data_IF_283231273115
#
_entry.id   IF_283231273115
#
_cell.length_a   1.000
_cell.length_b   1.000
_cell.length_c   1.000
_cell.angle_alpha   90.00
_cell.angle_beta   90.00
_cell.angle_gamma   90.00
#
_symmetry.space_group_name_H-M   'P 1'
#
loop_
_entity.id
_entity.type
_entity.pdbx_description
1 polymer ?
#
# COMPACT_ATOMS: atom_id res chain seq x y z
N UNK A 1 -0.70 13.76 29.57
CA UNK A 1 0.40 12.47 28.88
C UNK A 1 -0.41 12.16 27.86
N UNK A 2 0.38 11.42 27.20
CA UNK A 2 0.05 11.37 25.59
C UNK A 2 -0.73 10.11 25.37
N UNK A 3 -1.84 10.65 24.30
CA UNK A 3 -3.32 9.63 24.57
C UNK A 3 -2.35 8.12 23.70
N UNK A 4 -3.01 7.14 23.92
CA UNK A 4 -3.21 6.16 23.69
C UNK A 4 -3.54 5.62 22.44
N UNK A 5 -2.93 5.29 21.31
CA UNK A 5 -3.79 4.96 20.07
C UNK A 5 -3.73 3.34 19.45
N UNK A 6 -5.36 3.00 19.07
CA UNK A 6 -5.02 1.88 18.66
C UNK A 6 -5.93 1.93 17.52
N UNK A 7 -5.44 0.62 17.09
CA UNK A 7 -6.06 0.14 15.49
C UNK A 7 -7.29 -0.92 15.04
N UNK A 8 -8.15 -0.59 14.92
CA UNK A 8 -9.35 -1.75 14.64
C UNK A 8 -9.71 -1.77 13.77
N UNK A 9 -10.25 -2.96 13.11
CA UNK A 9 -11.68 -2.62 11.82
C UNK A 9 -10.84 -2.77 10.65
N UNK A 10 -9.29 -3.41 10.37
CA UNK A 10 -8.66 -3.36 9.28
C UNK A 10 -9.19 -4.47 8.43
N UNK A 11 -9.28 -3.65 7.17
CA UNK A 11 -9.86 -4.84 6.14
C UNK A 11 -9.66 -4.10 4.60
N UNK A 12 -9.27 -4.73 3.63
CA UNK A 12 -8.85 -4.53 2.35
C UNK A 12 -9.83 -5.03 1.05
N UNK A 13 -9.62 -4.90 0.12
CA UNK A 13 -10.72 -5.67 -0.91
C UNK A 13 -9.59 -6.63 -0.97
N UNK A 14 -9.50 -7.90 -2.17
CA UNK A 14 -8.98 -8.24 -2.75
C UNK A 14 -8.21 -7.08 -4.04
N UNK A 15 -6.95 -7.69 -4.49
CA UNK A 15 -6.39 -6.79 -5.38
C UNK A 15 -6.68 -7.51 -6.75
N UNK A 16 -6.81 -6.41 -7.76
CA UNK A 16 -7.11 -6.53 -8.85
C UNK A 16 -6.34 -6.19 -9.58
N UNK A 17 -5.90 -6.96 -10.85
CA UNK A 17 -4.49 -6.55 -12.26
C UNK A 17 -5.07 -5.89 -12.96
N UNK A 18 -4.18 -5.48 -13.82
CA UNK A 18 -4.70 -4.48 -14.86
C UNK A 18 -5.85 -4.53 -15.96
N UNK A 19 -6.41 -4.22 -16.21
CA UNK A 19 -8.29 -4.58 -16.67
C UNK A 19 -8.33 -5.74 -16.40
N UNK A 20 -8.05 -6.56 -15.35
CA UNK A 20 -9.13 -7.11 -14.37
C UNK A 20 -10.44 -7.44 -13.38
N UNK A 21 -10.26 -7.78 -12.70
CA UNK A 21 -12.47 -7.51 -11.95
C UNK A 21 -12.36 -6.45 -11.70
N UNK A 22 -11.28 -5.52 -10.99
CA UNK A 22 -12.02 -3.68 -10.26
C UNK A 22 -11.88 -3.08 -11.57
N UNK A 23 -11.41 -3.04 -12.84
CA UNK A 23 -11.37 -2.16 -13.65
C UNK A 23 -11.47 -1.15 -14.19
N UNK A 24 -13.30 -1.30 -13.83
CA UNK A 24 -14.16 -0.42 -13.94
C UNK A 24 -15.19 0.23 -12.96
N UNK A 25 -14.36 -0.27 -11.78
CA UNK A 25 -14.57 0.32 -10.26
C UNK A 25 -14.08 1.63 -10.03
N UNK A 26 -14.62 2.47 -9.53
CA UNK A 26 -13.38 4.25 -9.51
C UNK A 26 -13.32 3.25 -8.33
N UNK A 27 -12.09 4.36 -7.82
CA UNK A 27 -11.32 4.19 -6.68
C UNK A 27 -11.84 4.56 -5.63
N UNK A 28 -12.88 6.04 -5.70
CA UNK A 28 -13.90 6.26 -4.10
C UNK A 28 -14.82 5.01 -4.28
N UNK A 29 -15.13 4.37 -5.07
CA UNK A 29 -16.28 3.45 -4.84
C UNK A 29 -15.29 2.33 -4.16
N UNK A 30 -14.23 1.73 -4.37
CA UNK A 30 -13.66 1.09 -3.90
C UNK A 30 -12.86 1.44 -2.10
N UNK A 31 -12.65 2.88 -1.84
CA UNK A 31 -12.60 3.56 -0.95
C UNK A 31 -14.01 3.31 -0.10
N UNK A 32 -15.42 3.59 -0.60
CA UNK A 32 -16.32 3.62 0.17
C UNK A 32 -16.78 2.19 0.71
N UNK A 33 -16.29 0.93 0.06
CA UNK A 33 -16.59 -0.26 0.44
C UNK A 33 -15.65 -0.58 1.39
N UNK A 34 -14.47 -0.27 1.82
CA UNK A 34 -12.82 -0.49 2.71
C UNK A 34 -13.43 0.70 3.71
N UNK A 35 -14.13 1.44 3.73
CA UNK A 35 -14.77 2.58 4.96
C UNK A 35 -15.75 2.13 5.77
N UNK A 36 -16.62 1.30 4.99
CA UNK A 36 -17.75 0.87 5.54
C UNK A 36 -17.59 -0.30 6.28
N UNK A 37 -16.76 -1.39 5.78
CA UNK A 37 -16.59 -2.54 6.47
C UNK A 37 -15.24 -2.64 7.55
N UNK A 38 -14.69 -1.49 7.76
CA UNK A 38 -13.61 -1.03 8.58
C UNK A 38 -14.04 -0.46 9.49
N UNK A 39 -15.40 0.09 9.63
CA UNK A 39 -16.13 0.96 10.96
C UNK A 39 -17.29 -0.27 11.20
N UNK A 40 -18.02 -1.53 10.36
CA UNK A 40 -18.27 -2.39 10.78
C UNK A 40 -17.97 -3.64 11.31
N UNK A 41 -16.82 -3.87 11.25
CA UNK A 41 -15.63 -5.01 12.13
C UNK A 41 -15.39 -4.14 13.18
N UNK A 42 -15.02 -2.73 13.34
CA UNK A 42 -14.42 -2.18 14.28
C UNK A 42 -15.50 -2.17 15.36
N UNK A 43 -17.18 -2.32 14.78
CA UNK A 43 -18.04 -2.04 15.90
C UNK A 43 -18.50 -0.23 16.05
N UNK A 44 -17.71 0.42 14.95
CA UNK A 44 -17.70 1.94 15.38
C UNK A 44 -19.15 2.38 14.31
N UNK A 45 -19.87 3.34 15.24
CA UNK A 45 -21.06 4.19 14.58
C UNK A 45 -20.17 4.88 13.81
N UNK A 46 -21.06 5.46 12.57
CA UNK A 46 -20.91 6.51 11.34
C UNK A 46 -20.36 7.20 11.64
N UNK A 47 -21.78 8.26 12.57
CA UNK A 47 -21.81 9.65 13.31
C UNK A 47 -20.59 9.75 14.48
N UNK A 48 -19.87 8.58 15.04
CA UNK A 48 -18.85 9.24 15.76
C UNK A 48 -17.24 9.27 15.10
N UNK A 49 -17.17 9.17 13.13
CA UNK A 49 -16.24 9.55 13.24
C UNK A 49 -16.13 10.93 12.99
N UNK A 50 -15.11 11.42 13.02
CA UNK A 50 -14.79 12.53 13.39
C UNK A 50 -13.76 13.13 11.67
N UNK A 51 -12.86 12.48 11.46
CA UNK A 51 -12.42 12.39 10.20
C UNK A 51 -12.22 11.48 9.10
N UNK A 52 -11.76 11.74 7.75
CA UNK A 52 -11.39 10.52 6.61
C UNK A 52 -10.19 10.84 6.65
N UNK A 53 -9.15 9.97 6.27
CA UNK A 53 -7.54 10.06 5.16
C UNK A 53 -7.71 8.84 4.77
N UNK A 54 -7.71 9.39 3.22
CA UNK A 54 -7.63 8.17 2.22
C UNK A 54 -6.21 8.71 0.92
N UNK A 55 -5.25 7.62 1.11
CA UNK A 55 -4.45 7.74 0.01
C UNK A 55 -5.14 7.27 -1.28
N UNK A 56 -4.63 8.35 -2.46
CA UNK A 56 -4.93 7.97 -3.87
C UNK A 56 -3.97 8.79 -4.80
N UNK A 57 -3.38 8.35 -5.42
CA UNK A 57 -2.17 9.50 -6.38
C UNK A 57 -2.71 9.60 -7.63
N UNK A 58 -3.41 8.79 -8.39
CA UNK A 58 -3.98 8.90 -9.87
C UNK A 58 -5.37 9.26 -9.33
N UNK A 59 -5.45 10.84 -9.00
CA UNK A 59 -6.66 11.11 -9.10
C UNK A 59 -7.54 12.16 -10.11
N UNK A 60 -6.68 12.35 -11.14
CA UNK A 60 -7.13 12.98 -12.53
C UNK A 60 -8.21 11.99 -13.33
N UNK A 61 -9.71 13.15 -13.61
CA UNK A 61 -10.86 12.31 -13.75
C UNK A 61 -12.10 12.14 -12.81
N UNK A 62 -11.21 11.80 -11.93
CA UNK A 62 -12.12 11.57 -10.51
C UNK A 62 -12.92 12.44 -9.99
N UNK A 63 -12.65 14.11 -10.11
CA UNK A 63 -13.93 15.24 -9.66
C UNK A 63 -13.07 15.63 -7.75
N UNK A 64 -14.05 15.90 -7.44
CA UNK A 64 -13.19 16.83 -6.43
C UNK A 64 -12.72 15.68 -5.14
N UNK A 65 -11.65 15.56 -4.09
CA UNK A 65 -11.71 15.30 -2.96
C UNK A 65 -11.86 13.60 -3.16
N UNK A 66 -11.39 13.18 -3.63
CA UNK A 66 -11.67 11.39 -3.95
C UNK A 66 -12.11 10.81 -2.39
N UNK A 67 -11.29 11.54 -1.10
CA UNK A 67 -11.36 10.95 0.30
C UNK A 67 -12.93 10.97 0.59
N UNK A 68 -12.89 12.99 0.16
CA UNK A 68 -14.10 13.30 1.10
C UNK A 68 -15.79 11.69 -0.19
N UNK A 69 -15.59 11.88 -1.52
CA UNK A 69 -16.59 11.05 -2.32
C UNK A 69 -16.64 9.61 -1.30
N UNK A 70 -15.30 9.05 -1.40
CA UNK A 70 -15.27 7.58 -0.37
C UNK A 70 -16.26 7.69 1.32
N UNK A 71 -16.15 9.06 2.04
CA UNK A 71 -16.22 9.06 3.34
C UNK A 71 -17.98 8.91 2.82
N UNK A 72 -18.87 10.10 2.06
CA UNK A 72 -20.03 10.20 1.86
C UNK A 72 -20.61 8.61 1.25
N UNK A 73 -20.14 8.30 0.25
CA UNK A 73 -20.44 6.67 -0.52
C UNK A 73 -20.14 5.90 0.72
N UNK A 74 -19.60 5.45 1.66
CA UNK A 74 -19.60 4.66 2.82
C UNK A 74 -20.71 5.00 3.85
N UNK A 75 -21.67 6.30 3.26
CA UNK A 75 -22.67 6.56 4.35
C UNK A 75 -22.28 7.26 5.24
N UNK A 76 -21.29 8.14 5.83
CA UNK A 76 -20.80 8.48 7.13
C UNK A 76 -21.52 9.90 6.19
N UNK A 77 -21.67 10.95 8.33
CA UNK A 77 -22.48 11.88 8.03
C UNK A 77 -21.50 13.22 7.30
N UNK A 78 -22.38 14.27 6.91
CA UNK A 78 -21.45 15.40 5.76
C UNK A 78 -21.10 16.02 6.55
N UNK A 79 -20.82 15.98 8.30
CA UNK A 79 -20.13 16.63 9.35
C UNK A 79 -19.03 16.35 9.16
N UNK A 80 -18.56 14.65 9.03
CA UNK A 80 -17.32 14.15 8.79
C UNK A 80 -16.46 14.62 7.80
N UNK A 81 -15.30 15.32 7.83
CA UNK A 81 -14.88 15.73 7.06
C UNK A 81 -13.62 14.82 6.63
N UNK A 82 -13.21 15.12 5.22
CA UNK A 82 -11.98 13.67 4.41
C UNK A 82 -10.96 14.93 3.94
N UNK A 83 -9.81 14.39 3.83
CA UNK A 83 -8.47 15.07 2.71
C UNK A 83 -8.42 13.25 2.25
N UNK A 84 -7.80 13.58 1.22
CA UNK A 84 -6.92 13.16 0.46
C UNK A 84 -5.64 13.59 0.27
N UNK A 85 -4.24 12.26 0.29
CA UNK A 85 -3.10 12.28 0.78
C UNK A 85 -2.67 11.75 -0.24
N UNK A 86 -1.51 12.59 -0.60
CA UNK A 86 -1.33 11.80 -1.92
C UNK A 86 0.75 11.94 -1.78
N UNK A 87 1.29 10.91 -1.26
CA UNK A 87 2.94 10.80 -1.11
C UNK A 87 3.13 10.08 -1.91
N UNK A 88 2.33 9.36 -3.19
CA UNK A 88 3.19 8.09 -3.44
C UNK A 88 2.73 7.44 -3.22
N UNK A 89 3.62 6.00 -2.93
CA UNK A 89 3.17 4.88 -2.59
C UNK A 89 2.55 4.75 -1.38
N UNK A 90 3.53 5.36 -0.06
CA UNK A 90 3.64 5.66 1.26
C UNK A 90 2.04 6.42 1.25
N UNK A 91 1.06 6.81 0.88
CA UNK A 91 -0.02 7.57 1.06
C UNK A 91 -0.82 7.18 1.99
N UNK A 92 -0.91 5.37 1.58
CA UNK A 92 -1.92 4.66 2.61
C UNK A 92 -1.24 4.28 4.34
N UNK A 93 -0.23 4.44 3.99
CA UNK A 93 0.45 4.37 5.26
C UNK A 93 0.68 5.63 6.18
N UNK A 94 0.75 6.57 5.57
CA UNK A 94 1.04 7.74 5.94
C UNK A 94 -0.47 7.86 6.39
N UNK A 95 -1.52 7.88 6.07
CA UNK A 95 -2.45 8.60 6.31
C UNK A 95 -2.81 7.97 7.75
N UNK A 96 -2.23 6.71 8.32
CA UNK A 96 -2.51 5.95 9.52
C UNK A 96 -1.51 6.64 10.61
N UNK A 97 -0.43 6.82 9.92
CA UNK A 97 0.29 8.19 10.71
C UNK A 97 -0.16 9.17 11.32
N UNK A 98 -0.83 9.92 10.25
CA UNK A 98 -1.28 11.40 10.35
C UNK A 98 -2.22 11.11 11.25
N UNK A 99 -3.18 10.05 11.12
CA UNK A 99 -4.55 10.00 12.03
C UNK A 99 -4.38 9.83 13.30
N UNK A 100 -2.91 9.08 14.13
CA UNK A 100 -2.75 9.09 15.03
C UNK A 100 -1.94 10.52 15.51
N UNK A 101 -1.64 11.42 14.36
CA UNK A 101 -0.75 12.68 15.07
C UNK A 101 -2.09 13.22 15.47
N UNK A 102 -3.08 13.34 14.39
CA UNK A 102 -4.50 14.01 14.39
C UNK A 102 -4.64 13.91 15.81
N UNK A 103 -4.99 12.29 16.65
CA UNK A 103 -5.57 12.35 17.71
C UNK A 103 -4.67 12.39 18.96
N UNK A 104 -3.62 12.73 18.81
CA UNK A 104 -2.63 12.55 19.76
C UNK A 104 -2.49 14.37 19.97
N UNK A 105 -2.77 14.98 19.06
CA UNK A 105 -3.16 16.46 18.65
C UNK A 105 -4.47 16.95 19.70
N UNK A 106 -5.47 16.17 19.74
CA UNK A 106 -6.31 16.61 20.34
C UNK A 106 -7.58 17.39 19.66
N UNK A 107 -7.43 16.86 18.42
CA UNK A 107 -8.41 17.24 17.07
C UNK A 107 -9.53 16.28 16.22
N UNK A 108 -8.83 15.14 17.06
CA UNK A 108 -9.74 14.19 16.66
C UNK A 108 -9.81 12.91 17.85
N UNK A 109 -10.87 11.89 18.09
CA UNK A 109 -10.51 11.05 18.91
C UNK A 109 -11.02 9.70 17.94
N UNK A 110 -11.81 9.87 16.99
CA UNK A 110 -11.95 8.59 15.81
C UNK A 110 -11.24 8.81 14.73
N UNK A 111 -10.80 8.19 14.13
CA UNK A 111 -10.36 8.70 12.44
C UNK A 111 -10.10 7.24 11.55
N UNK A 112 -10.97 7.30 10.25
CA UNK A 112 -10.77 6.61 9.49
C UNK A 112 -9.14 6.64 8.45
N UNK A 113 -8.74 5.67 8.96
CA UNK A 113 -7.31 5.86 7.90
C UNK A 113 -7.16 5.01 6.75
N UNK A 114 -6.73 5.04 5.67
CA UNK A 114 -6.37 4.23 4.34
C UNK A 114 -6.18 4.76 3.10
N UNK A 115 -6.15 3.73 2.08
CA UNK A 115 -6.13 4.38 0.79
C UNK A 115 -6.81 3.45 -0.64
N UNK A 116 -6.94 3.59 -1.67
CA UNK A 116 -7.41 3.42 -2.60
C UNK A 116 -6.71 3.60 -4.14
N UNK A 117 -6.97 2.75 -5.02
CA UNK A 117 -5.86 3.53 -5.82
C UNK A 117 -7.27 2.63 -7.45
N UNK A 118 -7.18 2.89 -8.28
CA UNK A 118 -7.19 2.28 -9.72
C UNK A 118 -6.33 2.56 -10.78
N UNK A 119 -5.75 1.65 -10.70
CA UNK A 119 -4.30 2.34 -11.79
C UNK A 119 -5.37 1.99 -13.08
N UNK A 120 -5.63 0.77 -13.37
CA UNK A 120 -6.82 0.14 -15.03
C UNK A 120 -7.45 1.75 -15.40
N UNK A 121 -8.30 2.35 -14.53
CA UNK A 121 -9.08 3.38 -14.78
C UNK A 121 -8.49 5.05 -15.35
N UNK A 122 -7.01 5.15 -15.29
CA UNK A 122 -5.86 6.36 -15.08
C UNK A 122 -6.25 6.46 -16.30
N UNK A 123 -6.68 8.23 -16.54
CA UNK A 123 -7.08 8.69 -17.94
C UNK A 123 -5.17 9.01 -18.57
N UNK A 124 -5.89 9.48 -20.14
CA UNK A 124 -4.94 10.21 -20.95
C UNK A 124 -5.16 11.54 -20.88
N UNK A 125 -3.76 12.09 -20.23
CA UNK A 125 -3.75 14.12 -20.54
C UNK A 125 -3.76 14.66 -21.74
N UNK A 126 -4.35 15.66 -22.29
CA UNK A 126 -3.69 16.19 -23.57
C UNK A 126 -3.80 17.70 -22.86
N UNK A 127 -1.93 17.62 -22.84
CA UNK A 127 -1.63 18.79 -22.07
C UNK A 127 -1.68 20.36 -22.74
N UNK A 128 -2.08 20.46 -23.53
CA UNK A 128 -1.44 21.96 -24.43
C UNK A 128 -3.23 22.45 -24.67
N UNK A 129 -3.87 21.17 -24.89
CA UNK A 129 -5.80 21.14 -25.24
C UNK A 129 -6.30 22.90 -24.77
N UNK A 130 -6.18 22.85 -23.15
CA UNK A 130 -7.03 24.11 -23.06
C UNK A 130 -6.36 25.64 -23.79
N UNK A 131 -5.05 25.64 -24.20
CA UNK A 131 -4.61 26.71 -25.14
C UNK A 131 -4.39 26.60 -26.33
N UNK A 132 -5.17 25.71 -27.04
CA UNK A 132 -4.83 24.62 -28.81
C UNK A 132 -3.98 24.15 -29.09
N UNK A 133 -3.79 23.38 -29.83
CA UNK A 133 -2.99 22.64 -30.52
C UNK A 133 -3.07 23.92 -32.02
N UNK A 134 -1.87 24.84 -32.20
CA UNK A 134 -1.87 25.76 -33.03
C UNK A 134 -1.12 25.06 -34.69
N UNK A 135 -0.24 24.09 -34.01
CA UNK A 135 0.48 23.81 -35.20
C UNK A 135 1.12 22.36 -34.56
N UNK A 136 1.10 21.30 -35.60
CA UNK A 136 1.99 20.30 -35.09
C UNK A 136 1.30 19.21 -34.61
N UNK A 137 1.42 18.10 -34.34
CA UNK A 137 0.96 17.06 -33.84
C UNK A 137 1.03 17.08 -31.67
N UNK A 138 -0.11 17.05 -31.61
CA UNK A 138 -0.26 16.50 -29.87
C UNK A 138 -0.05 15.56 -29.22
N UNK A 139 0.16 15.48 -28.08
CA UNK A 139 0.67 14.04 -27.55
C UNK A 139 -0.53 14.20 -26.49
N UNK A 140 -0.61 12.68 -26.30
CA UNK A 140 -1.29 12.20 -25.16
C UNK A 140 -0.24 12.00 -23.72
N UNK A 141 -0.43 11.98 -22.73
CA UNK A 141 0.17 11.66 -21.78
C UNK A 141 -0.79 10.64 -21.09
N UNK A 142 -0.03 9.61 -20.63
CA UNK A 142 -0.19 8.66 -19.78
C UNK A 142 -0.69 9.07 -17.82
N UNK A 143 -1.09 9.37 -17.58
CA UNK A 143 -1.62 9.58 -16.06
C UNK A 143 -0.66 8.78 -14.99
N UNK A 144 -1.15 7.34 -15.46
CA UNK A 144 -0.57 6.11 -15.19
C UNK A 144 0.71 6.25 -14.64
N UNK A 145 1.56 6.79 -16.04
CA UNK A 145 2.95 6.94 -16.00
C UNK A 145 3.35 7.95 -15.14
N UNK A 146 3.22 8.81 -16.01
CA UNK A 146 3.36 10.17 -15.59
C UNK A 146 3.28 11.02 -13.80
N UNK A 147 2.29 10.35 -13.02
CA UNK A 147 1.75 10.97 -12.12
C UNK A 147 2.47 9.92 -11.45
N UNK A 148 2.27 8.93 -11.25
CA UNK A 148 2.84 7.57 -10.46
C UNK A 148 4.15 6.70 -10.30
N UNK A 149 4.61 6.36 -11.83
CA UNK A 149 5.89 5.57 -12.22
C UNK A 149 6.55 6.59 -13.32
N UNK A 150 6.60 7.47 -13.50
CA UNK A 150 7.80 8.12 -13.33
C UNK A 150 8.63 9.09 -12.51
N UNK A 151 9.92 8.85 -12.50
CA UNK A 151 10.59 10.02 -11.69
C UNK A 151 10.95 11.69 -12.07
N UNK A 152 10.21 12.37 -11.42
CA UNK A 152 9.56 13.57 -11.75
C UNK A 152 11.26 14.65 -12.07
N UNK A 153 12.54 13.88 -11.10
CA UNK A 153 13.32 14.56 -11.50
C UNK A 153 14.37 14.20 -12.27
N UNK A 154 14.39 12.97 -12.40
CA UNK A 154 15.67 12.23 -13.22
C UNK A 154 15.06 11.79 -14.95
N UNK A 155 13.52 12.09 -14.66
CA UNK A 155 13.06 12.10 -15.97
C UNK A 155 12.80 10.37 -16.63
N UNK A 156 12.66 9.24 -15.82
CA UNK A 156 12.56 8.57 -16.28
C UNK A 156 11.53 7.46 -15.36
N UNK A 157 11.58 6.35 -15.94
CA UNK A 157 10.69 5.56 -15.26
C UNK A 157 11.31 5.14 -14.11
N UNK A 158 10.20 4.43 -12.68
CA UNK A 158 11.00 4.07 -11.51
C UNK A 158 11.24 2.66 -11.87
N UNK A 159 11.24 1.94 -12.74
CA UNK A 159 12.71 0.89 -13.32
C UNK A 159 13.71 0.83 -13.11
N UNK A 160 13.85 1.83 -13.67
CA UNK A 160 15.62 2.49 -13.84
C UNK A 160 16.00 2.96 -12.16
N UNK A 161 15.13 3.42 -11.20
CA UNK A 161 15.40 3.21 -9.79
C UNK A 161 15.98 2.05 -9.30
N UNK A 162 15.27 0.94 -9.78
CA UNK A 162 15.09 -0.67 -9.58
C UNK A 162 16.86 -0.93 -10.23
N UNK A 163 17.04 -0.58 -11.05
CA UNK A 163 17.97 -0.94 -11.89
C UNK A 163 19.62 -0.71 -10.72
N UNK A 164 19.29 1.06 -10.72
CA UNK A 164 20.22 1.93 -10.04
C UNK A 164 20.31 1.02 -8.36
N UNK A 165 19.86 0.87 -7.81
CA UNK A 165 19.65 -0.40 -6.72
C UNK A 165 20.37 -1.35 -7.18
N UNK A 166 20.10 -2.27 -7.58
CA UNK A 166 20.64 -3.50 -8.15
C UNK A 166 21.74 -3.42 -8.59
N UNK A 167 22.44 -2.28 -9.05
CA UNK A 167 23.66 -2.06 -9.61
C UNK A 167 24.59 -1.52 -8.60
N UNK A 168 24.03 -0.76 -7.44
CA UNK A 168 24.40 0.17 -6.41
C UNK A 168 24.67 -1.02 -4.84
N UNK A 169 24.43 -2.24 -4.85
CA UNK A 169 23.70 -3.20 -4.36
C UNK A 169 24.57 -4.60 -4.50
N UNK A 170 25.27 -4.44 -5.64
CA UNK A 170 25.90 -6.12 -7.05
C UNK A 170 24.35 -6.82 -6.71
N UNK A 171 23.37 -6.91 -6.24
CA UNK A 171 21.86 -7.48 -6.57
C UNK A 171 22.15 -8.19 -7.73
N UNK A 172 22.41 -9.28 -8.15
CA UNK A 172 22.24 -10.28 -9.69
C UNK A 172 21.02 -10.45 -9.35
N UNK A 173 20.68 -11.23 -11.28
CA UNK A 173 19.65 -11.22 -11.70
C UNK A 173 18.81 -12.22 -10.97
N UNK A 174 19.65 -13.79 -11.02
CA UNK A 174 19.39 -14.96 -9.78
C UNK A 174 18.61 -14.42 -8.89
N UNK A 175 18.94 -13.71 -8.19
CA UNK A 175 18.62 -13.03 -6.40
C UNK A 175 17.33 -12.23 -6.82
N UNK A 176 17.07 -11.48 -7.74
CA UNK A 176 15.96 -11.33 -7.63
C UNK A 176 15.06 -12.14 -8.12
N UNK A 177 15.35 -13.35 -9.22
CA UNK A 177 14.35 -14.12 -9.57
C UNK A 177 14.08 -14.88 -8.39
N UNK A 178 15.04 -15.68 -7.44
CA UNK A 178 14.96 -15.99 -6.40
C UNK A 178 13.93 -15.81 -5.44
N UNK A 179 14.12 -14.20 -4.55
CA UNK A 179 13.19 -13.87 -3.65
C UNK A 179 11.81 -13.22 -4.56
N UNK A 180 11.83 -13.25 -5.80
CA UNK A 180 10.37 -13.17 -6.40
C UNK A 180 9.33 -14.51 -6.59
N UNK A 181 10.60 -15.65 -6.90
CA UNK A 181 9.81 -16.69 -7.02
C UNK A 181 9.23 -17.33 -5.38
N UNK A 182 9.70 -16.39 -4.00
CA UNK A 182 10.03 -17.18 -3.15
C UNK A 182 7.83 -16.42 -2.38
N UNK A 183 8.37 -15.03 -3.06
CA UNK A 183 7.34 -14.25 -2.67
C UNK A 183 6.03 -15.17 -3.32
N UNK A 184 5.98 -15.45 -4.69
CA UNK A 184 5.06 -16.33 -5.28
C UNK A 184 4.86 -17.09 -4.40
N UNK A 185 5.53 -18.13 -4.19
CA UNK A 185 5.48 -19.10 -3.47
C UNK A 185 4.59 -19.37 -2.00
N UNK A 186 5.19 -18.21 -1.33
CA UNK A 186 4.64 -17.82 -0.31
C UNK A 186 2.90 -17.46 -0.16
N UNK A 187 2.55 -16.37 -1.13
CA UNK A 187 1.54 -15.87 -1.57
C UNK A 187 0.97 -17.36 -1.94
N UNK A 188 0.94 -18.04 -2.96
CA UNK A 188 -0.16 -19.42 -3.30
C UNK A 188 -0.01 -20.14 -1.79
N UNK A 189 0.35 -20.19 -1.11
CA UNK A 189 0.76 -20.90 -0.07
C UNK A 189 -0.16 -20.43 1.13
N UNK A 190 -0.09 -18.95 1.36
CA UNK A 190 -1.29 -18.39 1.78
C UNK A 190 -2.67 -18.30 1.66
N UNK A 191 -2.67 -18.27 0.19
CA UNK A 191 -4.46 -18.42 -0.69
C UNK A 191 -4.70 -19.82 -0.41
N UNK A 192 -3.89 -20.54 -0.56
CA UNK A 192 -4.70 -22.17 -0.58
C UNK A 192 -5.07 -22.63 1.10
N UNK A 193 -4.35 -21.99 2.18
CA UNK A 193 -4.29 -22.20 3.44
C UNK A 193 -5.30 -21.12 3.98
N UNK A 194 -6.05 -20.11 3.37
CA UNK A 194 -7.82 -19.38 3.05
C UNK A 194 -6.50 -17.88 4.57
N UNK A 195 -5.20 -17.95 4.29
CA UNK A 195 -4.80 -16.81 5.06
C UNK A 195 -5.67 -15.07 5.27
N UNK A 196 -5.37 -14.88 3.70
CA UNK A 196 -6.35 -13.39 3.45
C UNK A 196 -7.90 -13.30 3.60
N UNK A 197 -8.71 -14.99 4.30
CA UNK A 197 -9.75 -14.20 4.17
C UNK A 197 -10.54 -13.57 5.12
N UNK A 198 -10.01 -13.38 5.90
CA UNK A 198 -10.39 -12.71 6.99
C UNK A 198 -10.04 -10.61 7.14
N UNK A 199 -8.80 -10.84 6.26
CA UNK A 199 -8.82 -9.47 5.76
C UNK A 199 -9.35 -8.78 4.43
N UNK A 200 -9.81 -9.62 3.46
CA UNK A 200 -10.90 -9.40 2.59
C UNK A 200 -11.97 -8.86 2.77
N UNK A 201 -12.50 -7.93 2.22
CA UNK A 201 -13.59 -7.57 1.96
C UNK A 201 -14.52 -7.72 0.36
N UNK A 202 -15.32 -8.73 0.24
CA UNK A 202 -15.22 -8.62 -0.94
C UNK A 202 -16.31 -7.63 -1.76
N UNK A 203 -16.18 -7.43 -2.96
CA UNK A 203 -16.69 -6.50 -3.92
C UNK A 203 -17.31 -7.08 -4.84
N UNK A 204 -18.90 -6.63 -4.70
CA UNK A 204 -20.03 -6.46 -5.37
C UNK A 204 -19.75 -5.95 -6.91
N UNK A 205 -19.74 -6.59 -8.33
CA UNK A 205 -19.43 -6.16 -9.33
C UNK A 205 -20.38 -6.24 -9.97
N UNK A 206 -21.32 -5.35 -11.03
CA UNK A 206 -22.58 -5.71 -11.49
C UNK A 206 -21.85 -5.16 -12.55
N UNK A 207 -22.41 -6.95 -13.73
CA UNK A 207 -22.27 -6.96 -15.19
C UNK A 207 -23.82 -6.63 -15.78
N UNK A 208 -23.78 -6.80 -16.63
CA UNK A 208 -24.95 -6.79 -17.59
C UNK A 208 -26.28 -7.73 -17.10
N UNK A 209 -25.26 -8.91 -17.31
CA UNK A 209 -26.29 -10.11 -16.70
C UNK A 209 -26.66 -10.55 -15.31
N UNK A 210 -24.93 -10.47 -14.56
CA UNK A 210 -24.93 -11.00 -13.64
C UNK A 210 -24.00 -10.35 -12.67
N UNK A 211 -24.31 -10.16 -11.46
CA UNK A 211 -23.19 -9.83 -10.36
C UNK A 211 -22.09 -11.03 -9.84
N UNK A 212 -21.10 -10.30 -10.11
CA UNK A 212 -19.66 -11.57 -10.14
C UNK A 212 -19.37 -11.05 -8.31
N UNK A 213 -18.99 -11.43 -7.38
CA UNK A 213 -17.95 -11.52 -6.01
C UNK A 213 -17.07 -11.64 -6.34
N UNK A 214 -15.91 -10.09 -5.95
CA UNK A 214 -14.63 -10.56 -6.39
C UNK A 214 -14.06 -10.48 -4.72
N UNK A 215 -13.54 -11.52 -4.48
CA UNK A 215 -12.46 -11.64 -2.95
C UNK A 215 -11.62 -12.60 -2.90
N UNK A 216 -11.00 -13.10 -4.09
CA UNK A 216 -9.33 -13.32 -4.47
C UNK A 216 -8.65 -12.32 -5.52
N UNK A 217 -7.73 -12.35 -4.73
CA UNK A 217 -6.41 -11.27 -5.06
C UNK A 217 -6.22 -11.74 -6.44
N UNK A 218 -5.78 -11.06 -7.66
CA UNK A 218 -5.94 -11.68 -9.09
C UNK A 218 -4.12 -12.06 -9.26
N UNK A 219 -3.40 -11.27 -8.83
CA UNK A 219 -1.90 -11.58 -9.03
C UNK A 219 -1.15 -12.85 -8.62
N UNK A 220 -0.82 -13.48 -8.12
CA UNK A 220 -0.53 -14.13 -7.46
C UNK A 220 -0.44 -15.52 -8.89
N UNK A 221 0.45 -15.83 -9.06
CA UNK A 221 0.62 -17.10 -10.01
C UNK A 221 1.44 -18.54 -9.35
N UNK A 222 0.64 -19.51 -9.46
CA UNK A 222 0.77 -20.69 -9.06
C UNK A 222 1.96 -21.22 -9.87
N UNK A 223 2.75 -21.99 -9.20
CA UNK A 223 4.00 -22.55 -9.89
C UNK A 223 4.85 -22.24 -9.80
N UNK A 224 4.93 -21.10 -9.66
CA UNK A 224 6.43 -19.67 -10.43
C UNK A 224 7.73 -20.03 -9.35
N UNK A 225 8.75 -20.32 -10.02
CA UNK A 225 9.81 -20.65 -9.97
C UNK A 225 10.77 -19.59 -10.18
N UNK A 226 12.12 -19.70 -9.61
CA UNK A 226 13.43 -18.72 -10.21
C UNK A 226 13.80 -19.32 -11.71
N UNK A 227 13.29 -20.63 -12.04
CA UNK A 227 13.76 -20.91 -13.21
C UNK A 227 12.82 -20.34 -14.50
N UNK A 228 11.71 -20.54 -13.89
CA UNK A 228 10.75 -20.01 -15.05
C UNK A 228 10.71 -18.17 -15.18
N UNK A 229 11.28 -17.55 -14.10
CA UNK A 229 11.18 -15.88 -14.11
C UNK A 229 12.65 -15.54 -15.02
N UNK A 230 13.58 -16.81 -14.87
CA UNK A 230 15.08 -16.29 -15.66
C UNK A 230 15.16 -16.35 -17.32
N UNK A 231 13.76 -16.82 -17.62
CA UNK A 231 13.53 -16.38 -19.07
C UNK A 231 12.90 -15.15 -19.29
N UNK A 232 12.28 -14.58 -18.42
CA UNK A 232 11.67 -12.66 -18.59
C UNK A 232 12.88 -12.42 -19.23
N UNK A 233 12.38 -11.53 -20.39
CA UNK A 233 13.38 -10.25 -20.84
C UNK A 233 13.26 -8.89 -19.91
N UNK A 234 14.62 -8.51 -19.93
CA UNK A 234 14.61 -6.91 -19.00
C UNK A 234 13.62 -6.26 -19.73
N UNK A 235 13.02 -5.47 -18.51
CA UNK A 235 11.46 -4.29 -19.32
C UNK A 235 12.19 -2.88 -18.71
N UNK A 236 13.10 -2.74 -17.94
CA UNK A 236 14.01 -1.69 -18.07
C UNK A 236 14.11 -0.60 -19.27
N UNK A 237 14.48 -1.39 -20.25
CA UNK A 237 15.13 -1.14 -21.62
C UNK A 237 16.65 -0.49 -20.98
N UNK A 238 17.41 -0.66 -19.84
CA UNK A 238 18.73 -1.08 -19.88
C UNK A 238 19.87 -1.65 -20.15
N UNK A 239 20.71 -1.47 -21.20
CA UNK A 239 21.68 -2.78 -21.93
C UNK A 239 22.02 -3.20 -20.19
N UNK A 240 21.53 -4.60 -20.39
CA UNK A 240 22.43 -5.36 -19.47
C UNK A 240 21.72 -5.60 -17.92
N UNK A 241 20.55 -4.56 -17.86
CA UNK A 241 19.31 -5.02 -17.11
C UNK A 241 18.76 -5.90 -16.49
N UNK A 242 18.66 -5.82 -14.75
CA UNK A 242 18.10 -7.15 -14.53
C UNK A 242 16.55 -6.97 -13.63
N UNK A 243 16.01 -5.54 -14.13
CA UNK A 243 14.27 -5.78 -13.92
C UNK A 243 13.63 -6.30 -14.74
N UNK A 244 12.71 -6.87 -14.42
CA UNK A 244 12.24 -7.80 -15.14
C UNK A 244 10.17 -7.60 -15.05
N UNK A 245 9.38 -8.16 -15.64
CA UNK A 245 7.66 -8.10 -15.16
C UNK A 245 8.27 -9.22 -14.02
N UNK A 246 8.62 -10.25 -14.07
CA UNK A 246 8.34 -11.46 -12.91
C UNK A 246 9.47 -10.80 -11.61
N UNK A 247 10.07 -9.79 -11.69
CA UNK A 247 10.53 -9.45 -10.23
C UNK A 247 10.43 -8.14 -10.00
N UNK A 248 9.34 -7.22 -10.62
CA UNK A 248 8.77 -6.11 -10.13
C UNK A 248 7.17 -6.08 -9.85
N UNK A 249 6.38 -5.63 -9.12
CA UNK A 249 5.16 -5.33 -8.82
C UNK A 249 4.40 -5.19 -9.68
N UNK A 250 2.95 -5.76 -9.95
CA UNK A 250 2.22 -5.38 -11.09
C UNK A 250 1.94 -3.83 -11.18
N UNK A 251 0.99 -3.64 -12.44
CA UNK A 251 -0.41 -2.65 -11.81
C UNK A 251 -1.46 -2.66 -11.76
N UNK A 252 -2.42 -2.12 -10.34
CA UNK A 252 -3.05 -3.06 -9.76
C UNK A 252 -4.49 -1.88 -9.07
N UNK A 253 -5.35 -2.58 -8.97
CA UNK A 253 -6.31 -1.79 -8.34
C UNK A 253 -6.48 -2.61 -6.87
N UNK A 254 -6.88 -1.42 -5.93
CA UNK A 254 -7.55 -1.95 -4.68
C UNK A 254 -7.28 -0.68 -3.76
N UNK A 255 -8.23 -1.21 -2.80
CA UNK A 255 -8.50 -0.62 -1.47
C UNK A 255 -8.08 -0.93 0.38
N UNK A 256 -7.47 -0.33 0.79
CA UNK A 256 -7.50 -1.07 2.21
C UNK A 256 -8.04 0.17 2.99
N UNK A 257 -8.48 -0.36 4.61
CA UNK A 257 -8.69 0.84 5.60
C UNK A 257 -8.65 0.34 7.25
N UNK A 258 -8.54 1.28 8.13
CA UNK A 258 -8.00 1.00 9.46
C UNK A 258 -8.69 1.99 9.93
N UNK A 259 -9.14 1.87 10.87
CA UNK A 259 -10.24 2.40 12.27
C UNK A 259 -8.92 2.90 13.09
N UNK A 260 -8.58 4.11 13.55
CA UNK A 260 -7.38 4.78 14.41
C UNK A 260 -8.71 5.86 14.99
N UNK A 261 -8.14 5.22 16.68
CA UNK A 261 -8.84 5.76 17.61
C UNK A 261 -7.62 6.34 18.97
N UNK A 262 -8.60 7.04 20.13
CA UNK A 262 -8.22 6.76 21.19
C UNK A 262 -8.46 5.85 21.90
N UNK A 263 -7.64 5.02 23.16
CA UNK A 263 -8.00 4.19 23.35
C UNK A 263 -9.10 3.90 24.94
N UNK A 264 -9.08 5.48 24.83
CA UNK A 264 -10.39 5.74 25.86
C UNK A 264 -11.84 5.67 25.21
N UNK A 265 -11.42 6.00 24.00
CA UNK A 265 -13.14 6.50 23.20
C UNK A 265 -13.03 4.69 22.41
N UNK A 266 -11.88 4.23 22.33
CA UNK A 266 -12.14 2.38 22.24
C UNK A 266 -12.92 1.92 23.01
N UNK A 267 -12.31 2.01 24.26
CA UNK A 267 -13.27 1.35 25.78
C UNK A 267 -14.44 2.01 26.18
N UNK A 268 -14.83 3.23 25.96
CA UNK A 268 -16.36 4.05 25.67
C UNK A 268 -17.48 3.08 24.42
N UNK A 269 -16.84 3.29 23.95
CA UNK A 269 -17.22 2.22 22.99
C UNK A 269 -17.54 0.67 22.91
N UNK A 270 -16.93 0.19 23.36
CA UNK A 270 -16.53 -1.38 23.93
C UNK A 270 -16.08 -1.78 22.38
N UNK A 271 -15.11 -1.67 21.88
CA UNK A 271 -13.92 -1.43 20.55
C UNK A 271 -13.13 -2.92 21.29
N UNK A 272 -12.83 -3.76 20.67
CA UNK A 272 -11.88 -4.29 20.88
C UNK A 272 -10.53 -3.99 19.47
N UNK A 273 -9.23 -3.55 20.28
CA UNK A 273 -8.37 -3.01 19.68
C UNK A 273 -7.65 -4.33 18.69
N UNK A 274 -6.97 -4.54 17.68
CA UNK A 274 -6.30 -5.65 17.00
C UNK A 274 -4.37 -4.70 17.56
N UNK A 275 -4.70 -4.05 17.64
CA UNK A 275 -3.08 -3.05 17.95
C UNK A 275 -3.23 -1.83 18.39
N UNK A 276 -2.26 -1.64 19.65
CA UNK A 276 -1.59 -0.16 19.01
C UNK A 276 -0.51 0.10 18.28
N UNK A 277 -0.92 1.59 18.13
CA UNK A 277 0.00 2.51 17.11
C UNK A 277 1.10 2.51 18.22
N UNK A 278 2.32 2.22 18.18
CA UNK A 278 3.58 2.73 19.00
C UNK A 278 4.15 4.11 18.18
N UNK A 279 4.50 3.71 17.05
CA UNK A 279 4.88 5.32 16.22
C UNK A 279 4.98 5.13 14.64
N UNK A 280 5.52 6.40 14.32
CA UNK A 280 4.81 6.36 12.68
C UNK A 280 6.58 7.40 11.95
N UNK A 281 7.06 7.24 10.73
CA UNK A 281 7.92 7.93 10.45
C UNK A 281 7.86 7.90 8.59
N UNK A 282 8.16 9.27 8.32
CA UNK A 282 8.54 9.64 6.89
C UNK A 282 10.52 9.53 7.27
N UNK A 283 10.67 9.26 5.90
CA UNK A 283 12.16 9.12 5.74
C UNK A 283 12.99 9.42 4.37
N UNK A 284 13.45 10.18 4.00
CA UNK A 284 14.13 10.98 2.37
C UNK A 284 15.44 10.01 2.56
N UNK A 285 15.72 9.82 0.52
CA UNK A 285 16.33 9.50 0.32
C UNK A 285 17.11 10.17 -1.09
N UNK A 286 18.05 9.66 -1.60
CA UNK A 286 18.32 10.25 -3.05
C UNK A 286 17.14 9.43 -3.92
N UNK A 287 16.40 10.86 -4.61
CA UNK A 287 15.45 10.12 -5.54
C UNK A 287 16.06 9.06 -6.46
N UNK A 288 17.05 9.11 -7.20
CA UNK A 288 17.74 8.09 -8.12
C UNK A 288 17.75 6.70 -7.72
N UNK A 289 17.57 6.07 -6.55
CA UNK A 289 17.41 5.06 -5.57
C UNK A 289 16.36 4.99 -4.71
N UNK A 290 15.36 5.38 -4.90
CA UNK A 290 14.13 6.25 -3.48
C UNK A 290 13.84 4.35 -3.50
N UNK A 291 14.09 2.82 -3.94
CA UNK A 291 13.63 1.72 -3.22
C UNK A 291 14.31 1.52 -2.12
N UNK A 292 15.19 2.62 -1.65
CA UNK A 292 16.06 1.86 -0.31
C UNK A 292 14.96 3.22 0.58
N UNK A 293 14.03 3.78 0.42
CA UNK A 293 13.61 4.70 1.41
C UNK A 293 13.36 4.14 2.49
N UNK A 294 12.59 2.70 2.59
CA UNK A 294 12.39 2.46 4.13
C UNK A 294 13.52 2.30 4.87
N UNK A 295 14.79 2.25 4.55
CA UNK A 295 16.01 2.15 5.58
C UNK A 295 15.88 3.56 6.41
N UNK A 296 15.58 4.30 5.93
CA UNK A 296 16.19 5.89 6.18
C UNK A 296 14.61 5.84 7.21
N UNK A 297 13.08 5.94 6.85
CA UNK A 297 12.08 5.65 7.53
C UNK A 297 11.95 5.14 8.78
N UNK A 298 12.64 3.46 8.50
CA UNK A 298 12.85 2.68 9.76
C UNK A 298 13.73 3.00 10.60
N UNK A 299 15.05 3.55 10.31
CA UNK A 299 15.90 4.02 10.97
C UNK A 299 15.88 4.89 12.16
N UNK A 300 14.75 6.13 11.66
CA UNK A 300 13.96 7.43 12.06
C UNK A 300 13.27 6.49 12.87
N UNK A 301 12.59 5.44 12.88
CA UNK A 301 11.25 5.12 13.98
C UNK A 301 11.82 4.20 14.92
N UNK A 302 12.89 3.43 14.44
CA UNK A 302 13.45 3.28 15.56
C UNK A 302 14.23 3.74 16.77
N UNK A 303 14.85 4.60 16.11
CA UNK A 303 15.56 5.86 16.84
C UNK A 303 14.43 6.79 17.64
N UNK A 304 13.40 7.10 17.49
CA UNK A 304 12.44 7.57 18.23
C UNK A 304 11.92 6.35 19.72
N UNK A 305 11.77 5.23 19.03
CA UNK A 305 10.85 4.05 20.06
C UNK A 305 12.19 3.33 20.96
N UNK A 306 13.27 3.60 20.60
CA UNK A 306 14.38 3.16 20.97
C UNK A 306 14.37 1.60 21.10
N UNK A 307 13.80 1.07 19.82
CA UNK A 307 13.42 -0.37 19.87
C UNK A 307 14.80 -0.62 18.79
N UNK A 308 14.87 -2.18 18.20
CA UNK A 308 15.59 -2.68 17.36
C UNK A 308 14.95 -3.75 16.41
N UNK A 309 15.99 -4.11 15.13
CA UNK A 309 14.87 -4.76 14.02
C UNK A 309 14.71 -6.29 14.53
N UNK A 310 15.29 -6.47 15.64
CA UNK A 310 15.14 -8.22 16.38
C UNK A 310 14.16 -8.02 17.24
N UNK A 311 13.69 -7.11 17.78
CA UNK A 311 12.49 -6.61 18.52
C UNK A 311 10.76 -7.04 18.09
N UNK A 312 10.94 -7.14 16.58
CA UNK A 312 9.90 -7.56 15.72
C UNK A 312 9.76 -9.06 15.38
N UNK A 313 8.65 -9.32 15.75
CA UNK A 313 8.13 -10.45 15.48
C UNK A 313 7.43 -10.99 14.06
N UNK A 314 7.29 -9.77 13.09
CA UNK A 314 6.53 -9.52 12.14
C UNK A 314 7.21 -8.28 11.20
N UNK A 315 7.23 -8.92 9.87
CA UNK A 315 7.61 -7.29 9.47
C UNK A 315 6.87 -7.59 7.92
N UNK A 316 6.08 -6.82 7.80
CA UNK A 316 5.78 -6.34 5.82
C UNK A 316 6.34 -5.19 6.05
N UNK A 317 7.35 -5.83 4.86
CA UNK A 317 8.19 -4.55 3.77
C UNK A 317 7.54 -4.70 2.48
N UNK A 318 6.60 -3.32 1.64
CA UNK A 318 6.45 -3.49 0.25
C UNK A 318 7.49 -3.47 -0.57
N UNK A 319 6.98 -4.64 -1.88
CA UNK A 319 7.47 -5.11 -2.65
C UNK A 319 7.84 -4.58 -4.05
N UNK A 320 7.90 -3.19 -4.46
CA UNK A 320 7.62 -2.79 -5.48
C UNK A 320 8.50 -3.60 -6.16
N UNK A 321 9.83 -3.23 -6.16
CA UNK A 321 10.73 -4.38 -7.63
C UNK A 321 11.34 -5.29 -6.08
N UNK A 322 12.04 -6.38 -6.36
CA UNK A 322 12.79 -7.44 -6.05
C UNK A 322 14.21 -6.62 -5.26
N UNK A 323 14.70 -5.56 -6.57
CA UNK A 323 15.63 -5.03 -6.60
C UNK A 323 15.63 -4.70 -4.84
N UNK A 324 14.77 -3.20 -5.02
CA UNK A 324 14.84 -2.51 -3.56
C UNK A 324 14.49 -3.43 -2.37
N UNK A 325 13.91 -4.78 -2.43
CA UNK A 325 13.64 -5.38 -1.77
C UNK A 325 14.35 -6.30 -0.54
N UNK A 326 15.70 -6.85 -1.36
CA UNK A 326 17.03 -7.16 -1.60
C UNK A 326 17.91 -6.75 -0.85
N UNK A 327 17.83 -5.02 -1.33
CA UNK A 327 18.58 -3.66 -0.57
C UNK A 327 18.41 -3.58 1.01
N UNK A 328 16.51 -3.06 0.83
CA UNK A 328 16.27 -2.81 2.33
C UNK A 328 16.56 -4.21 3.74
N UNK A 329 16.28 -5.33 3.21
CA UNK A 329 16.79 -6.00 3.87
C UNK A 329 17.94 -6.99 4.61
N UNK A 330 18.75 -5.97 3.75
CA UNK A 330 20.11 -6.06 3.50
C UNK A 330 20.83 -5.01 4.64
N UNK A 331 20.14 -4.15 4.31
CA UNK A 331 20.53 -2.79 5.39
C UNK A 331 19.98 -2.49 6.47
N UNK A 332 18.85 -3.33 6.80
CA UNK A 332 18.39 -3.19 7.93
C UNK A 332 18.19 -4.83 8.56
N UNK A 333 18.96 -5.79 8.53
CA UNK A 333 18.96 -6.98 8.67
C UNK A 333 17.69 -7.57 9.01
N UNK A 334 16.69 -7.54 7.78
CA UNK A 334 15.61 -8.72 8.16
C UNK A 334 15.55 -9.70 8.31
N UNK A 335 15.19 -10.47 9.37
CA UNK A 335 15.24 -12.23 9.04
C UNK A 335 13.67 -12.16 8.06
N UNK A 336 14.05 -13.20 7.36
CA UNK A 336 13.66 -13.52 6.14
C UNK A 336 12.07 -14.65 6.47
N UNK A 337 12.92 -15.12 7.81
CA UNK A 337 11.35 -15.76 8.21
C UNK A 337 10.16 -14.92 8.92
N UNK A 338 10.60 -13.58 9.30
CA UNK A 338 9.76 -12.58 10.20
C UNK A 338 9.32 -12.03 8.77
N UNK A 339 10.21 -11.57 7.24
CA UNK A 339 9.52 -11.04 6.56
C UNK A 339 8.33 -11.30 5.46
N UNK A 340 7.26 -10.41 5.30
CA UNK A 340 6.31 -10.91 4.38
C UNK A 340 6.05 -12.24 4.06
N UNK A 341 5.38 -13.04 5.73
CA UNK A 341 4.74 -14.40 5.70
C UNK A 341 4.53 -15.19 4.71
N UNK A 342 3.02 -14.10 4.21
CA UNK A 342 2.64 -15.00 2.68
C UNK A 342 2.77 -13.92 1.61
N UNK A 343 3.75 -13.93 1.48
CA UNK A 343 4.24 -13.04 0.11
C UNK A 343 4.43 -11.54 0.28
N UNK A 344 4.22 -10.68 -0.68
CA UNK A 344 4.33 -8.90 -0.95
C UNK A 344 3.68 -9.03 -2.54
N UNK A 345 4.28 -7.87 -2.59
CA UNK A 345 3.46 -6.89 -3.51
C UNK A 345 3.97 -7.47 -4.90
N UNK A 346 4.87 -8.31 -5.08
CA UNK A 346 5.38 -9.03 -6.16
C UNK A 346 4.15 -10.01 -7.00
N UNK A 347 3.92 -10.26 -5.77
CA UNK A 347 2.95 -11.66 -6.09
C UNK A 347 1.50 -10.84 -5.88
N UNK A 348 1.06 -10.24 -4.74
CA UNK A 348 -0.06 -9.68 -4.72
C UNK A 348 -0.49 -8.35 -5.58
N UNK A 349 0.48 -7.87 -5.87
CA UNK A 349 0.37 -6.52 -6.97
C UNK A 349 0.52 -4.95 -5.65
N UNK A 350 0.38 -4.31 -6.45
CA UNK A 350 0.86 -3.19 -5.61
C UNK A 350 -0.30 -1.54 -6.34
N UNK A 351 -1.10 -1.27 -5.75
CA UNK A 351 -2.36 -0.55 -5.80
C UNK A 351 -1.38 1.05 -5.10
N UNK A 352 -0.83 1.62 -5.63
CA UNK A 352 -0.04 2.30 -5.61
C UNK A 352 -0.62 3.10 -3.85
N UNK A 353 -1.48 4.08 -4.15
CA UNK A 353 -2.15 4.83 -3.18
C UNK A 353 -3.24 3.88 -1.82
N UNK A 354 -2.86 2.89 -1.91
CA UNK A 354 -3.73 1.83 -1.04
C UNK A 354 -2.58 0.95 -0.21
N UNK A 355 -1.68 0.90 -1.42
CA UNK A 355 -0.58 -0.67 -0.62
C UNK A 355 0.14 -0.20 0.61
N UNK A 356 0.15 1.01 1.15
CA UNK A 356 0.47 1.37 2.43
C UNK A 356 -0.58 1.16 3.85
N UNK A 357 -1.78 1.16 3.57
CA UNK A 357 -2.78 0.64 4.54
C UNK A 357 -2.60 -0.95 3.99
N UNK A 358 -2.75 -1.53 2.96
CA UNK A 358 -2.94 -2.98 2.49
C UNK A 358 -2.10 -3.59 2.70
N UNK A 359 -0.32 -3.51 3.21
CA UNK A 359 0.95 -4.10 4.35
C UNK A 359 0.16 -3.76 5.58
N UNK A 360 0.03 -2.85 6.32
CA UNK A 360 -0.52 -3.16 7.75
C UNK A 360 -1.86 -3.94 7.82
N UNK A 361 -2.53 -3.55 7.10
CA UNK A 361 -3.35 -5.19 7.35
C UNK A 361 -3.46 -6.35 7.56
N UNK A 362 -2.52 -6.70 6.32
CA UNK A 362 -1.82 -8.42 6.59
C UNK A 362 -1.23 -7.94 7.94
N UNK A 363 -0.10 -6.92 7.96
CA UNK A 363 0.66 -7.31 9.05
C UNK A 363 -0.42 -7.87 10.53
N UNK A 364 -1.50 -6.65 10.62
CA UNK A 364 -2.41 -6.88 11.94
C UNK A 364 -3.04 -8.32 11.72
N UNK A 365 -3.35 -8.95 10.98
CA UNK A 365 -3.99 -10.09 10.84
C UNK A 365 -3.42 -11.59 11.56
N UNK A 366 -2.35 -11.40 10.61
CA UNK A 366 -1.08 -12.17 10.34
C UNK A 366 -0.60 -12.41 11.94
N UNK A 367 -0.40 -10.87 12.47
CA UNK A 367 -0.06 -11.08 14.30
C UNK A 367 -1.12 -11.52 14.81
N UNK A 368 -2.38 -11.43 14.56
CA UNK A 368 -3.43 -11.87 15.54
C UNK A 368 -3.43 -13.43 15.38
N UNK A 369 -3.08 -14.04 14.12
CA UNK A 369 -3.04 -15.51 14.12
C UNK A 369 -1.86 -16.34 14.57
N UNK A 370 -1.04 -15.66 14.75
CA UNK A 370 0.35 -15.96 14.99
C UNK A 370 0.66 -15.69 16.63
N UNK A 371 -0.26 -14.65 17.74
CA UNK A 371 -0.22 -14.14 18.53
C UNK A 371 1.55 -13.63 18.34
N UNK A 372 2.07 -12.81 17.48
CA UNK A 372 2.97 -11.96 17.30
C UNK A 372 2.74 -10.89 18.20
N UNK A 373 3.81 -10.02 18.60
CA UNK A 373 3.50 -9.00 19.54
C UNK A 373 3.92 -7.72 18.78
N UNK A 374 4.74 -7.82 18.41
CA UNK A 374 5.53 -6.31 17.52
C UNK A 374 5.70 -6.64 16.27
N UNK A 375 5.26 -5.34 15.15
CA UNK A 375 5.17 -5.63 14.10
C UNK A 375 5.69 -4.62 13.46
N UNK A 376 6.28 -4.35 12.19
CA UNK A 376 6.80 -3.35 11.73
C UNK A 376 6.08 -3.48 10.25
N UNK A 377 5.04 -2.53 9.64
CA UNK A 377 4.89 -1.96 8.18
C UNK A 377 5.85 -0.91 7.61
N UNK A 378 6.58 -1.37 6.37
CA UNK A 378 7.31 -0.02 6.11
C UNK A 378 7.69 -0.33 4.44
N UNK A 379 7.57 1.00 3.72
CA UNK A 379 7.07 0.79 1.86
C UNK A 379 8.36 1.84 1.47
N UNK A 380 8.56 1.91 0.12
CA UNK A 380 9.69 3.05 -0.44
C UNK A 380 8.37 3.64 -1.10
N UNK A 381 9.08 4.93 -1.64
CA UNK A 381 8.01 5.79 -1.90
C UNK A 381 8.65 6.34 -3.49
N UNK A 382 8.11 6.47 -4.46
CA UNK A 382 8.64 7.57 -5.66
C UNK A 382 9.03 8.92 -5.10
N UNK A 383 10.12 9.50 -5.82
CA UNK A 383 10.61 10.51 -5.58
C UNK A 383 11.69 10.62 -4.24
N UNK A 384 12.16 9.45 -3.61
CA UNK A 384 13.18 9.32 -2.43
C UNK A 384 12.86 9.01 -1.30
N UNK A 385 11.91 8.76 -0.90
CA UNK A 385 11.29 9.04 0.63
C UNK A 385 11.04 7.09 1.10
N UNK A 386 10.98 7.16 2.22
CA UNK A 386 9.86 5.71 2.76
C UNK A 386 8.76 5.87 3.78
N UNK A 387 8.48 5.27 3.90
CA UNK A 387 6.82 5.60 5.53
C UNK A 387 6.93 4.31 6.16
N UNK A 388 7.32 4.17 7.33
CA UNK A 388 7.17 3.17 8.33
C UNK A 388 6.31 3.18 9.14
N UNK A 389 5.73 2.66 10.30
CA UNK A 389 5.12 2.60 11.40
C UNK A 389 5.21 0.85 12.31
N UNK A 390 5.49 1.37 13.23
CA UNK A 390 5.63 0.27 14.39
C UNK A 390 4.13 -0.12 14.96
N UNK A 391 3.43 -0.76 15.34
CA UNK A 391 2.38 -1.52 16.30
C UNK A 391 2.45 -2.78 16.66
N UNK A 392 2.33 -2.94 18.41
CA UNK A 392 2.35 -3.68 19.34
C UNK A 392 1.48 -4.59 20.14
N UNK A 393 0.65 -5.45 20.39
CA UNK A 393 -0.04 -6.30 21.07
C UNK A 393 0.15 -6.55 22.15
N UNK A 394 -0.88 -6.31 23.18
CA UNK A 394 -1.09 -7.21 24.11
C UNK A 394 -0.73 -8.43 24.08
#
# INVERSE_FOLDING_TARGET
MSKKIVLAGACRTAIGKMGGALSTTPAPKLGSIVIEEALKRAGVPKDAVDHVYMGCVIQAGLGQNVARQASIGAGLPIETTAVTVNVVCGSGLNCVNMAAQMIQAGDADIVVAGGMENMSMAPYAAMNARFGYRMNNGKLVDTMVNDALWDAFNQYHMMITAENVAEKYGISREELDEFSANSQQKCEAAQAAGKFKDEIVPVEIKQKKKTIVFDTDEGPRAGTTAESLSALRCCSGKEGGVVTAGNASGINDGAAAIVVMSEEKAKELGVTPMATFVAGALGGVDPTIMGVGPVASTKKVLAKTGMSIDDFDLIEADEAFAAQSVAVARDLGFNPEKLNVNGGAIALGHPVGASGCRILVTLLHEMQKRDAKKGLATLCIGGGMGCSTIVERD
#
